data_IF_299474762608
#
_entry.id   IF_299474762608
#
_cell.length_a   1.000
_cell.length_b   1.000
_cell.length_c   1.000
_cell.angle_alpha   90.00
_cell.angle_beta   90.00
_cell.angle_gamma   90.00
#
_symmetry.space_group_name_H-M   'P 1'
#
loop_
_entity.id
_entity.type
_entity.pdbx_description
1 polymer ?
#
# COMPACT_ATOMS: atom_id res chain seq x y z
N UNK A 1 2.91 -2.68 -34.17
CA UNK A 1 1.56 -3.12 -33.70
C UNK A 1 1.55 -2.81 -32.18
N UNK A 2 0.37 -2.55 -31.84
CA UNK A 2 -0.38 -1.96 -30.67
C UNK A 2 -0.51 -3.17 -30.31
N UNK A 3 0.16 -3.52 -28.95
CA UNK A 3 0.05 -5.00 -27.73
C UNK A 3 -1.07 -4.28 -26.84
N UNK A 4 -2.31 -5.16 -26.56
CA UNK A 4 -2.60 -5.22 -25.37
C UNK A 4 -2.14 -5.32 -24.19
N UNK A 5 -2.33 -4.78 -22.70
CA UNK A 5 -1.29 -5.15 -21.70
C UNK A 5 -2.90 -4.79 -20.98
N UNK A 6 -2.97 -5.82 -19.76
CA UNK A 6 -3.61 -6.15 -18.96
C UNK A 6 -2.86 -5.60 -17.61
N UNK A 7 -3.68 -4.09 -16.77
CA UNK A 7 -3.53 -4.02 -15.33
C UNK A 7 -4.26 -4.55 -14.39
N UNK A 8 -4.24 -5.09 -13.25
CA UNK A 8 -4.93 -5.66 -11.98
C UNK A 8 -4.64 -4.83 -10.91
N UNK A 9 -5.92 -4.19 -10.20
CA UNK A 9 -5.66 -3.15 -9.77
C UNK A 9 -5.43 -1.88 -10.03
N UNK A 10 -6.47 -0.98 -9.20
CA UNK A 10 -6.34 0.35 -10.03
C UNK A 10 -6.00 1.39 -8.63
N UNK A 11 -5.04 0.70 -8.06
CA UNK A 11 -4.36 1.61 -6.78
C UNK A 11 -3.14 2.53 -7.85
N UNK A 12 -2.50 3.17 -6.71
CA UNK A 12 -1.47 4.68 -7.14
C UNK A 12 -0.21 3.94 -8.20
N UNK A 13 0.10 2.57 -7.71
CA UNK A 13 1.25 1.78 -9.07
C UNK A 13 0.19 1.51 -9.93
N UNK A 14 -0.82 0.90 -10.47
CA UNK A 14 -1.65 0.63 -11.31
C UNK A 14 -2.36 1.56 -12.18
N UNK A 15 -2.62 2.88 -11.73
CA UNK A 15 -2.76 3.88 -12.34
C UNK A 15 -1.72 4.38 -12.82
N UNK A 16 -0.41 4.73 -12.15
CA UNK A 16 0.50 5.28 -12.96
C UNK A 16 0.78 4.19 -14.27
N UNK A 17 1.47 3.25 -13.70
CA UNK A 17 1.47 2.05 -15.23
C UNK A 17 0.91 2.17 -16.19
N UNK A 18 -0.59 2.69 -15.89
CA UNK A 18 -1.48 2.13 -17.30
C UNK A 18 -1.41 3.40 -17.71
N UNK A 19 -1.08 4.53 -17.15
CA UNK A 19 -1.16 5.85 -18.08
C UNK A 19 0.39 5.52 -18.75
N UNK A 20 1.34 5.33 -17.85
CA UNK A 20 2.67 5.09 -19.06
C UNK A 20 3.16 4.23 -19.65
N UNK A 21 1.91 3.10 -19.58
CA UNK A 21 2.16 2.09 -20.89
C UNK A 21 1.18 3.09 -21.97
N UNK A 22 0.39 3.74 -21.92
CA UNK A 22 -0.27 3.97 -23.14
C UNK A 22 0.67 5.57 -23.42
N UNK A 23 1.78 6.06 -22.84
CA UNK A 23 2.21 6.72 -23.27
C UNK A 23 3.16 6.11 -24.50
N UNK A 24 3.69 5.03 -24.02
CA UNK A 24 4.24 3.95 -24.96
C UNK A 24 3.77 3.57 -26.15
N UNK A 25 2.53 4.18 -26.20
CA UNK A 25 1.64 3.93 -27.38
C UNK A 25 1.38 2.06 -27.42
N UNK A 26 0.70 1.69 -26.24
CA UNK A 26 0.08 -0.10 -26.00
C UNK A 26 -1.33 0.66 -25.77
N UNK A 27 -2.52 -0.43 -26.30
CA UNK A 27 -3.54 -0.34 -25.34
C UNK A 27 -3.62 -1.07 -24.05
N UNK A 28 -4.45 -0.54 -23.01
CA UNK A 28 -4.47 -0.90 -21.53
C UNK A 28 -5.60 -1.06 -21.42
N UNK A 29 -6.20 -2.38 -20.81
CA UNK A 29 -7.21 -2.60 -20.05
C UNK A 29 -7.06 -2.70 -18.41
N UNK A 30 -7.77 -1.93 -17.90
CA UNK A 30 -7.04 -1.94 -15.77
C UNK A 30 -8.57 -2.08 -14.91
N UNK A 31 -8.29 -3.03 -14.74
CA UNK A 31 -9.38 -3.98 -13.79
C UNK A 31 -9.28 -3.77 -12.64
N UNK A 32 -10.07 -3.41 -11.91
CA UNK A 32 -10.26 -2.95 -10.73
C UNK A 32 -11.46 -3.61 -9.56
N UNK A 33 -11.26 -4.52 -8.89
CA UNK A 33 -12.45 -4.45 -7.73
C UNK A 33 -12.99 -3.90 -7.16
N UNK A 34 -13.28 -2.62 -6.65
CA UNK A 34 -13.73 -1.86 -6.30
C UNK A 34 -14.78 -1.19 -7.46
N UNK A 35 -15.42 0.13 -7.05
CA UNK A 35 -16.31 0.94 -7.16
C UNK A 35 -15.50 1.99 -8.67
N UNK A 36 -14.27 2.21 -7.97
CA UNK A 36 -13.66 3.51 -8.56
C UNK A 36 -11.81 3.11 -8.62
N UNK A 37 -11.01 3.42 -9.42
CA UNK A 37 -9.65 3.60 -9.07
C UNK A 37 -9.41 4.35 -8.29
N UNK A 38 -8.15 4.08 -7.83
CA UNK A 38 -7.60 5.11 -6.43
C UNK A 38 -7.39 4.06 -5.19
N UNK A 39 -7.77 3.29 -5.03
CA UNK A 39 -7.03 2.05 -4.16
C UNK A 39 -7.36 2.56 -2.60
N UNK A 40 -6.36 2.24 -1.64
CA UNK A 40 -6.55 3.32 -0.34
C UNK A 40 -6.63 4.69 -0.52
N UNK A 41 -5.87 5.58 -1.29
CA UNK A 41 -5.84 6.89 -1.63
C UNK A 41 -7.33 7.38 -1.36
N UNK A 42 -8.28 6.61 -1.76
CA UNK A 42 -9.72 7.28 -1.84
C UNK A 42 -10.49 7.61 -0.16
N UNK A 43 -10.17 6.90 0.67
CA UNK A 43 -10.17 6.63 2.20
C UNK A 43 -9.13 7.80 2.56
N UNK A 44 -7.96 8.40 2.27
CA UNK A 44 -7.28 9.14 2.83
C UNK A 44 -7.33 10.36 3.10
N UNK A 45 -6.79 11.24 4.38
CA UNK A 45 -7.09 12.80 3.84
C UNK A 45 -5.54 13.26 2.84
N UNK A 46 -4.77 13.28 4.36
CA UNK A 46 -3.04 13.71 3.56
C UNK A 46 -2.20 12.92 3.27
N UNK A 47 -1.03 13.19 2.63
CA UNK A 47 -0.26 12.04 2.58
C UNK A 47 0.94 13.18 3.36
N UNK A 48 2.01 12.29 3.59
CA UNK A 48 3.17 12.80 3.92
C UNK A 48 4.05 12.37 2.89
N UNK A 49 5.53 13.44 2.86
CA UNK A 49 5.79 14.36 3.73
C UNK A 49 4.99 15.96 3.81
N UNK A 50 4.38 16.26 3.02
CA UNK A 50 4.46 17.61 2.66
C UNK A 50 2.24 17.71 3.06
N UNK A 51 2.15 16.48 3.40
CA UNK A 51 0.47 16.93 3.60
C UNK A 51 -0.12 17.57 2.66
N UNK A 52 -0.37 16.79 1.10
CA UNK A 52 -0.71 16.81 0.00
C UNK A 52 -1.96 16.15 0.09
N UNK A 53 -3.59 16.47 -0.41
CA UNK A 53 -4.41 15.90 0.01
C UNK A 53 -4.63 14.82 -1.14
N UNK A 54 -5.13 13.41 -0.54
CA UNK A 54 -4.84 11.96 -1.04
C UNK A 54 -5.47 12.17 -2.23
N UNK A 55 -7.20 12.83 -2.51
CA UNK A 55 -7.97 13.52 -3.56
C UNK A 55 -7.12 14.00 -5.03
N UNK A 56 -6.44 15.15 -4.76
CA UNK A 56 -5.52 15.76 -5.66
C UNK A 56 -4.48 14.58 -6.31
N UNK A 57 -3.52 13.91 -5.57
CA UNK A 57 -3.26 12.97 -6.03
C UNK A 57 -4.18 11.63 -7.09
N UNK A 58 -5.52 11.09 -6.66
CA UNK A 58 -5.60 10.22 -7.34
C UNK A 58 -6.66 11.51 -8.56
N UNK A 59 -6.47 12.42 -8.45
CA UNK A 59 -7.46 12.80 -9.73
C UNK A 59 -5.73 13.09 -10.71
N UNK A 60 -4.86 13.71 -10.30
CA UNK A 60 -3.74 13.78 -10.72
C UNK A 60 -3.35 12.39 -11.75
N UNK A 61 -3.51 11.30 -10.85
CA UNK A 61 -3.07 10.28 -11.40
C UNK A 61 -4.69 9.39 -12.49
N UNK A 62 -5.82 9.81 -12.49
CA UNK A 62 -6.79 9.39 -13.24
C UNK A 62 -6.78 10.41 -14.68
N UNK A 63 -6.25 11.91 -14.71
CA UNK A 63 -6.08 12.23 -15.80
C UNK A 63 -4.78 11.77 -16.66
N UNK A 64 -4.35 10.85 -16.37
CA UNK A 64 -3.06 9.67 -16.87
C UNK A 64 -3.42 8.95 -17.28
N UNK A 65 -4.61 8.34 -17.11
CA UNK A 65 -5.35 7.10 -17.37
C UNK A 65 -5.65 7.28 -18.98
N UNK A 66 -5.70 8.58 -19.59
CA UNK A 66 -6.34 8.54 -20.67
C UNK A 66 -7.29 7.67 -21.53
N UNK A 67 -7.02 7.22 -22.49
CA UNK A 67 -8.05 5.81 -23.16
C UNK A 67 -7.90 4.48 -22.35
N UNK A 68 -7.37 4.61 -21.57
CA UNK A 68 -7.39 3.52 -20.26
C UNK A 68 -8.60 2.74 -20.41
N UNK A 69 -9.05 1.52 -20.97
CA UNK A 69 -10.01 0.97 -20.38
C UNK A 69 -10.47 0.40 -19.49
N UNK A 70 -11.14 0.97 -18.42
CA UNK A 70 -11.04 0.64 -16.62
C UNK A 70 -12.16 -0.35 -16.48
N UNK A 71 -12.08 -1.86 -15.82
CA UNK A 71 -13.15 -2.30 -15.77
C UNK A 71 -13.55 -2.42 -14.55
N UNK A 72 -14.05 -1.55 -13.53
CA UNK A 72 -14.78 -1.46 -12.30
C UNK A 72 -15.40 -2.85 -11.35
N UNK A 73 -15.57 -2.52 -10.61
CA UNK A 73 -16.39 -3.94 -9.85
C UNK A 73 -16.16 -5.27 -10.55
N UNK A 74 -14.96 -5.61 -10.87
CA UNK A 74 -14.51 -6.89 -11.52
C UNK A 74 -13.11 -7.04 -10.91
N UNK A 75 -12.50 -8.19 -10.89
CA UNK A 75 -12.12 -9.52 -10.75
C UNK A 75 -11.52 -10.29 -12.00
N UNK A 76 -10.21 -10.73 -11.72
CA UNK A 76 -9.49 -11.90 -12.77
C UNK A 76 -9.99 -13.31 -11.88
N UNK A 77 -10.63 -14.10 -12.88
CA UNK A 77 -11.07 -15.51 -11.90
C UNK A 77 -10.13 -16.54 -12.38
N UNK A 78 -9.30 -16.16 -13.64
CA UNK A 78 -8.37 -17.23 -14.45
C UNK A 78 -7.32 -16.74 -15.65
N UNK A 79 -6.24 -16.86 -15.16
CA UNK A 79 -5.46 -16.64 -16.42
C UNK A 79 -4.67 -18.29 -17.33
N UNK A 80 -5.16 -17.85 -18.35
CA UNK A 80 -4.54 -19.04 -19.08
C UNK A 80 -3.30 -18.65 -20.19
N UNK A 81 -3.02 -19.58 -20.81
CA UNK A 81 -1.45 -19.46 -21.88
C UNK A 81 -0.34 -19.05 -20.93
N UNK A 82 0.51 -18.51 -22.04
CA UNK A 82 1.81 -17.82 -22.03
C UNK A 82 2.17 -16.89 -22.68
N UNK A 83 2.92 -16.17 -22.00
CA UNK A 83 3.79 -14.47 -23.18
C UNK A 83 3.83 -14.96 -24.61
N UNK A 84 3.74 -14.37 -25.21
CA UNK A 84 2.97 -12.59 -25.32
C UNK A 84 1.17 -13.58 -25.20
N UNK A 85 0.48 -14.57 -25.08
CA UNK A 85 -0.56 -14.62 -25.92
C UNK A 85 -1.27 -15.29 -24.47
N UNK A 86 -1.49 -14.42 -23.35
CA UNK A 86 -2.88 -14.73 -22.06
C UNK A 86 -4.16 -14.58 -22.84
N UNK A 87 -5.01 -15.44 -22.22
CA UNK A 87 -6.19 -15.51 -21.80
C UNK A 87 -6.73 -15.08 -20.64
N UNK A 88 -7.62 -14.29 -20.02
CA UNK A 88 -7.75 -13.41 -18.73
C UNK A 88 -9.28 -14.01 -19.01
N UNK A 89 -9.88 -14.41 -18.03
CA UNK A 89 -11.22 -14.70 -17.58
C UNK A 89 -12.00 -13.93 -16.27
N UNK A 90 -12.63 -12.37 -16.28
CA UNK A 90 -13.26 -11.93 -15.44
C UNK A 90 -14.35 -12.45 -14.44
N UNK A 91 -14.86 -11.76 -13.43
CA UNK A 91 -15.87 -12.24 -12.93
C UNK A 91 -17.30 -11.96 -13.35
N UNK A 92 -17.44 -11.32 -14.83
CA UNK A 92 -18.12 -11.25 -15.41
C UNK A 92 -18.14 -11.79 -16.57
N UNK A 93 -17.56 -12.81 -16.91
CA UNK A 93 -16.98 -13.66 -17.76
C UNK A 93 -17.03 -13.49 -19.40
N UNK A 94 -16.34 -11.93 -19.33
CA UNK A 94 -15.66 -11.39 -20.11
C UNK A 94 -14.05 -12.12 -20.24
N UNK A 95 -13.74 -12.66 -21.72
CA UNK A 95 -12.64 -12.69 -21.82
C UNK A 95 -11.73 -11.60 -22.46
N UNK A 96 -10.36 -11.97 -21.93
CA UNK A 96 -9.75 -10.68 -22.35
C UNK A 96 -7.95 -11.52 -22.94
N UNK A 97 -7.57 -11.03 -24.20
CA UNK A 97 -6.84 -11.24 -24.66
C UNK A 97 -5.24 -10.32 -24.67
N UNK A 98 -4.44 -10.92 -24.06
CA UNK A 98 -3.13 -10.06 -23.70
C UNK A 98 -2.00 -10.21 -23.83
N UNK A 99 -0.85 -9.05 -24.04
CA UNK A 99 0.48 -9.62 -24.60
C UNK A 99 1.41 -9.40 -23.13
N UNK A 100 0.91 -8.82 -22.13
CA UNK A 100 1.70 -8.44 -20.75
C UNK A 100 0.33 -8.51 -19.81
N UNK A 101 0.47 -8.62 -18.64
CA UNK A 101 0.05 -8.80 -17.24
C UNK A 101 0.75 -7.84 -16.52
N UNK A 102 0.43 -6.65 -15.95
CA UNK A 102 0.76 -6.33 -14.70
C UNK A 102 -0.16 -6.25 -13.32
N UNK A 103 0.45 -7.13 -12.20
CA UNK A 103 0.06 -7.49 -11.09
C UNK A 103 -0.01 -6.04 -9.86
N UNK A 104 -1.16 -5.37 -9.90
CA UNK A 104 -1.17 -4.14 -8.58
C UNK A 104 -1.58 -4.05 -7.57
N UNK A 105 -1.73 -5.54 -7.20
CA UNK A 105 -3.14 -5.90 -6.33
C UNK A 105 -3.31 -4.87 -4.80
N UNK A 106 -2.18 -4.01 -4.43
CA UNK A 106 -1.55 -3.61 -3.29
C UNK A 106 -1.35 -4.56 -1.87
N UNK A 107 -2.02 -3.77 -0.67
CA UNK A 107 -1.77 -4.64 0.52
C UNK A 107 -3.10 -4.79 0.88
N UNK A 108 -3.33 -5.20 1.88
CA UNK A 108 -4.52 -5.56 3.39
C UNK A 108 -3.60 -4.55 4.60
N UNK A 109 -4.66 -4.03 4.96
CA UNK A 109 -4.40 -3.72 6.57
C UNK A 109 -4.38 -4.58 7.64
N UNK A 110 -3.30 -4.72 8.49
CA UNK A 110 -3.20 -5.82 9.85
C UNK A 110 -4.98 -5.53 10.61
N UNK A 111 -5.55 -6.59 10.33
CA UNK A 111 -6.49 -6.97 11.52
C UNK A 111 -6.01 -6.88 13.14
N UNK A 112 -6.20 -5.50 13.57
CA UNK A 112 -6.19 -5.11 14.93
C UNK A 112 -6.60 -6.09 15.73
N UNK A 113 -7.72 -6.80 15.15
CA UNK A 113 -9.01 -7.57 16.65
C UNK A 113 -7.66 -8.44 16.73
N UNK A 114 -6.48 -8.73 15.92
CA UNK A 114 -5.43 -10.11 16.48
C UNK A 114 -4.40 -9.70 17.68
N UNK A 115 -4.73 -8.54 17.88
CA UNK A 115 -3.97 -7.87 19.26
C UNK A 115 -4.78 -7.30 20.28
N UNK A 116 -5.70 -8.63 20.88
CA UNK A 116 -6.80 -8.78 22.13
C UNK A 116 -6.00 -7.51 22.78
N UNK A 117 -4.90 -7.67 23.45
CA UNK A 117 -4.31 -6.99 24.44
C UNK A 117 -4.53 -5.07 24.24
N UNK A 118 -4.58 -4.78 23.00
CA UNK A 118 -4.93 -3.43 22.67
C UNK A 118 -6.21 -2.98 22.93
N UNK A 119 -7.33 -4.07 23.09
CA UNK A 119 -8.90 -3.72 23.09
C UNK A 119 -9.65 -3.35 22.14
N UNK A 120 -8.71 -3.59 20.80
CA UNK A 120 -9.73 -3.03 19.19
C UNK A 120 -10.96 -4.12 19.29
N UNK A 121 -12.10 -2.91 18.68
CA UNK A 121 -13.31 -3.65 18.70
C UNK A 121 -13.91 -4.51 20.24
N UNK A 122 -13.00 -4.05 21.23
CA UNK A 122 -13.90 -4.89 23.21
C UNK A 122 -14.06 -3.24 23.52
N UNK A 123 -12.94 -1.94 23.24
CA UNK A 123 -13.10 -0.75 23.84
C UNK A 123 -13.14 0.06 22.70
N UNK A 124 -14.58 1.22 22.57
CA UNK A 124 -15.01 2.30 21.63
C UNK A 124 -13.84 3.47 21.42
N UNK A 125 -12.91 3.29 22.23
CA UNK A 125 -11.98 4.08 22.28
C UNK A 125 -10.68 3.75 21.73
N UNK A 126 -10.56 2.84 21.31
CA UNK A 126 -9.27 1.75 20.64
C UNK A 126 -9.48 1.54 19.35
N UNK A 127 -8.70 2.35 18.29
CA UNK A 127 -9.40 2.54 17.26
C UNK A 127 -8.39 2.25 16.52
N UNK A 128 -8.12 2.09 14.80
CA UNK A 128 -7.18 1.90 13.95
C UNK A 128 -6.43 3.35 13.24
N UNK A 129 -5.50 3.21 12.78
CA UNK A 129 -4.96 4.50 12.29
C UNK A 129 -5.80 4.67 10.86
N UNK A 130 -6.64 3.63 10.55
CA UNK A 130 -7.76 3.92 9.26
C UNK A 130 -8.77 4.54 9.72
N UNK A 131 -8.66 4.82 11.02
CA UNK A 131 -10.38 5.04 11.74
C UNK A 131 -10.37 6.44 11.19
N UNK A 132 -8.79 7.00 12.39
CA UNK A 132 -8.38 7.96 12.72
C UNK A 132 -8.59 8.59 11.50
N UNK A 133 -7.84 7.85 10.30
CA UNK A 133 -7.97 8.84 8.99
C UNK A 133 -9.20 9.75 8.41
N UNK A 134 -9.97 8.71 8.43
CA UNK A 134 -11.14 9.45 8.35
C UNK A 134 -12.07 10.16 8.76
N UNK A 135 -11.55 10.23 10.31
CA UNK A 135 -12.22 11.55 11.27
C UNK A 135 -11.19 12.50 10.69
N UNK A 136 -9.97 12.54 10.74
CA UNK A 136 -9.18 13.22 10.21
C UNK A 136 -10.21 14.15 8.91
N UNK A 137 -10.19 13.60 7.87
CA UNK A 137 -10.96 13.51 6.50
C UNK A 137 -12.04 14.79 7.15
N UNK A 138 -12.45 14.05 8.05
CA UNK A 138 -14.33 14.58 8.45
C UNK A 138 -14.06 15.79 8.81
N UNK A 139 -12.85 16.20 9.58
CA UNK A 139 -12.53 17.31 10.40
C UNK A 139 -13.50 16.90 12.00
N UNK A 140 -13.22 15.50 12.50
CA UNK A 140 -14.07 15.67 13.80
C UNK A 140 -13.08 14.08 14.58
N UNK A 141 -11.87 14.51 15.01
CA UNK A 141 -11.58 13.84 15.85
C UNK A 141 -12.33 13.30 17.22
N UNK A 142 -13.03 12.16 17.47
CA UNK A 142 -13.61 12.54 19.01
C UNK A 142 -13.56 11.57 18.95
N UNK A 143 -13.63 11.22 20.54
CA UNK A 143 -14.40 10.02 21.23
C UNK A 143 -15.51 9.38 21.31
N UNK A 144 -16.10 8.10 21.55
CA UNK A 144 -17.20 7.87 21.06
C UNK A 144 -18.49 8.57 22.02
N UNK A 145 -17.74 9.03 23.06
CA UNK A 145 -19.03 10.01 23.33
C UNK A 145 -18.59 11.46 22.82
N UNK A 146 -18.19 11.35 21.72
CA UNK A 146 -18.29 13.09 20.51
C UNK A 146 -17.62 13.96 21.36
N UNK A 147 -16.59 13.46 22.71
CA UNK A 147 -16.08 14.80 23.19
C UNK A 147 -14.68 14.70 22.34
N UNK A 148 -13.97 16.09 22.39
CA UNK A 148 -12.46 16.47 21.75
C UNK A 148 -11.74 15.53 22.80
N UNK A 149 -10.65 14.76 22.31
CA UNK A 149 -9.60 13.89 23.35
C UNK A 149 -8.46 15.00 23.82
N UNK A 150 -8.61 14.93 24.91
CA UNK A 150 -7.73 16.03 25.59
C UNK A 150 -6.26 14.64 25.26
N UNK A 151 -5.89 13.79 25.72
CA UNK A 151 -4.80 12.77 25.71
C UNK A 151 -5.15 11.62 24.51
N UNK A 152 -4.16 11.90 23.57
CA UNK A 152 -4.46 10.43 22.70
C UNK A 152 -2.46 9.55 22.47
N UNK A 153 -2.83 8.79 22.57
CA UNK A 153 -1.52 7.41 22.41
C UNK A 153 -1.98 6.69 20.90
N UNK A 154 -0.64 6.97 20.23
CA UNK A 154 -0.59 5.95 19.02
C UNK A 154 0.47 4.86 18.77
N UNK A 155 -0.15 3.71 19.14
CA UNK A 155 1.26 2.48 18.99
C UNK A 155 1.40 2.17 18.05
N UNK A 156 2.83 2.35 17.67
CA UNK A 156 4.00 1.75 16.26
C UNK A 156 3.67 0.23 16.23
N UNK A 157 3.53 0.20 15.15
CA UNK A 157 4.24 -1.20 14.71
C UNK A 157 3.06 -2.51 14.70
N UNK A 158 2.05 -1.66 15.09
CA UNK A 158 0.46 -3.42 15.61
C UNK A 158 0.67 -3.74 14.07
N UNK A 159 0.66 -4.98 14.38
CA UNK A 159 0.89 -6.28 13.41
C UNK A 159 2.22 -6.58 12.39
N UNK A 160 3.21 -5.60 12.66
CA UNK A 160 4.65 -5.22 11.92
C UNK A 160 5.55 -5.57 13.28
N UNK A 161 6.98 -6.12 12.97
CA UNK A 161 8.00 -6.74 13.75
C UNK A 161 7.29 -7.31 15.04
N UNK A 162 6.28 -8.32 14.91
CA UNK A 162 5.59 -8.91 15.66
C UNK A 162 5.96 -10.47 15.48
N UNK A 163 6.56 -11.57 15.95
CA UNK A 163 6.75 -13.04 16.05
C UNK A 163 5.39 -13.73 15.88
N UNK A 164 4.33 -13.01 17.13
CA UNK A 164 2.91 -13.61 17.55
C UNK A 164 2.11 -13.88 16.39
N UNK A 165 2.44 -12.91 15.57
CA UNK A 165 1.23 -12.34 14.75
C UNK A 165 1.69 -13.20 12.72
N UNK A 166 3.52 -13.74 12.73
CA UNK A 166 4.46 -13.82 12.02
C UNK A 166 4.47 -12.98 10.82
N UNK A 167 4.61 -11.81 11.72
CA UNK A 167 5.09 -10.45 10.84
C UNK A 167 6.25 -9.80 10.82
N UNK A 168 7.39 -10.75 10.51
CA UNK A 168 8.77 -10.03 11.67
C UNK A 168 9.30 -8.73 10.16
N UNK A 169 8.82 -8.16 9.36
CA UNK A 169 9.09 -7.00 9.07
C UNK A 169 8.21 -5.79 9.04
N UNK A 170 9.05 -4.72 8.83
CA UNK A 170 8.82 -3.45 9.06
C UNK A 170 7.48 -3.17 7.73
N UNK A 171 6.70 -2.41 8.19
CA UNK A 171 6.22 -1.64 7.42
C UNK A 171 6.07 -0.27 6.79
N UNK A 172 7.11 0.01 7.53
CA UNK A 172 8.30 0.84 6.15
C UNK A 172 7.57 2.60 6.72
N UNK A 173 6.27 2.46 6.73
CA UNK A 173 5.50 3.70 6.38
C UNK A 173 4.76 4.03 8.05
N UNK A 174 4.46 3.53 8.77
CA UNK A 174 3.98 3.46 10.24
C UNK A 174 4.48 4.56 11.54
N UNK A 175 5.83 4.67 11.30
CA UNK A 175 6.27 5.85 11.87
C UNK A 175 6.40 7.24 11.35
N UNK A 176 6.45 7.20 10.01
CA UNK A 176 5.95 8.63 9.70
C UNK A 176 4.47 8.94 9.53
N UNK A 177 3.64 8.25 8.98
CA UNK A 177 2.20 8.35 8.98
C UNK A 177 1.78 8.46 10.48
N UNK A 178 2.49 7.74 11.57
CA UNK A 178 2.15 8.15 12.82
C UNK A 178 2.14 9.70 13.24
N UNK A 179 3.56 10.14 12.97
CA UNK A 179 4.21 11.43 12.73
C UNK A 179 2.95 12.58 12.39
N UNK A 180 2.71 12.32 10.87
CA UNK A 180 1.67 12.80 10.31
C UNK A 180 0.46 13.24 10.76
N UNK A 181 0.06 12.19 11.38
CA UNK A 181 -1.34 12.12 11.80
C UNK A 181 -1.30 12.82 12.91
N UNK A 182 -0.41 12.78 13.93
CA UNK A 182 0.02 13.68 14.97
C UNK A 182 0.29 15.15 14.92
N UNK A 183 0.67 15.13 13.95
CA UNK A 183 0.90 16.83 13.52
C UNK A 183 -0.84 17.64 13.01
N UNK A 184 -1.33 16.50 11.93
CA UNK A 184 -3.01 16.73 11.95
C UNK A 184 -3.95 17.12 12.96
N UNK A 185 -3.95 16.02 13.95
CA UNK A 185 -4.50 16.01 15.12
C UNK A 185 -4.34 17.50 16.12
N UNK A 186 -3.36 17.69 16.12
CA UNK A 186 -2.59 18.95 17.11
C UNK A 186 -3.07 20.01 16.08
N UNK A 187 -3.35 19.95 14.40
CA UNK A 187 -3.80 21.07 13.96
C UNK A 187 -5.58 21.56 14.32
N UNK A 188 -5.80 20.44 14.27
CA UNK A 188 -7.48 20.45 14.85
C UNK A 188 -8.16 20.42 16.32
N UNK A 189 -7.14 20.39 17.10
CA UNK A 189 -6.86 20.54 18.39
C UNK A 189 -5.41 20.87 19.05
N UNK A 190 -5.16 21.74 19.31
CA UNK A 190 -4.17 22.58 19.84
C UNK A 190 -3.57 22.02 21.01
N UNK A 191 -4.88 21.92 22.34
CA UNK A 191 -4.51 21.53 23.59
C UNK A 191 -4.42 20.26 23.81
N UNK A 192 -4.52 19.30 22.32
CA UNK A 192 -4.58 17.87 22.87
C UNK A 192 -2.75 17.05 23.24
N UNK A 193 -3.12 16.21 24.16
CA UNK A 193 -1.40 15.73 24.65
C UNK A 193 -1.33 14.52 23.63
N UNK A 194 -0.25 14.43 22.72
CA UNK A 194 -0.32 13.70 22.09
C UNK A 194 0.97 12.95 22.19
N UNK A 195 0.97 11.32 22.00
CA UNK A 195 2.34 10.00 22.93
C UNK A 195 1.94 9.05 21.42
N UNK A 196 3.53 9.16 21.19
CA UNK A 196 3.74 8.14 20.34
C UNK A 196 4.54 7.23 20.88
N UNK A 197 3.90 5.59 21.28
CA UNK A 197 4.49 4.76 22.11
C UNK A 197 5.46 3.55 20.73
N UNK A 198 6.76 4.00 20.70
CA UNK A 198 7.61 3.22 19.66
C UNK A 198 8.50 2.31 20.33
N UNK A 199 9.14 1.51 19.35
CA UNK A 199 10.42 0.65 19.34
C UNK A 199 11.15 1.07 18.98
N UNK A 200 11.34 1.44 17.56
CA UNK A 200 12.27 2.85 16.84
C UNK A 200 11.62 3.46 16.23
N UNK A 201 12.57 5.02 15.99
CA UNK A 201 11.80 5.77 15.04
C UNK A 201 12.62 5.58 13.53
N UNK A 202 11.68 4.90 12.37
CA UNK A 202 12.27 4.73 11.18
C UNK A 202 11.63 5.48 10.07
N UNK A 203 12.29 6.72 10.50
CA UNK A 203 11.86 8.19 8.79
C UNK A 203 13.35 8.43 8.19
N UNK A 204 12.99 7.53 7.10
CA UNK A 204 14.17 8.07 6.12
C UNK A 204 13.28 8.20 4.52
N UNK A 205 14.03 9.32 4.31
CA UNK A 205 13.25 10.06 2.98
C UNK A 205 13.92 11.45 3.34
N UNK A 206 13.93 11.99 1.86
CA UNK A 206 13.98 14.35 2.08
C UNK A 206 12.13 14.23 2.65
N UNK A 207 13.00 15.02 3.82
CA UNK A 207 12.31 16.07 4.64
C UNK A 207 11.22 15.13 5.50
N UNK A 208 11.42 13.50 5.87
CA UNK A 208 11.27 13.11 6.61
C UNK A 208 11.70 13.54 8.18
N UNK A 209 13.02 13.13 8.37
CA UNK A 209 13.05 13.74 9.61
C UNK A 209 13.25 15.19 9.91
N UNK A 210 13.39 16.37 9.13
CA UNK A 210 12.66 17.50 9.28
C UNK A 210 11.24 17.17 10.04
N UNK A 211 9.79 16.59 9.43
CA UNK A 211 8.94 16.24 9.85
C UNK A 211 8.67 15.77 11.15
N UNK A 212 9.84 14.81 11.51
CA UNK A 212 9.97 14.20 13.05
C UNK A 212 10.28 15.32 13.66
N UNK A 213 11.37 16.03 13.56
CA UNK A 213 11.42 17.30 14.34
C UNK A 213 11.03 18.22 14.43
N UNK A 214 10.40 18.66 13.87
CA UNK A 214 9.50 19.82 13.99
C UNK A 214 7.67 19.23 14.47
N UNK A 215 7.19 17.61 14.76
CA UNK A 215 6.56 17.34 15.61
C UNK A 215 6.74 17.00 16.92
N UNK A 216 7.91 17.24 17.09
CA UNK A 216 8.39 17.58 18.61
C UNK A 216 8.15 19.10 19.40
N UNK A 217 9.37 20.02 17.87
CA UNK A 217 9.79 21.24 18.41
C UNK A 217 8.35 22.30 18.80
N UNK A 218 7.54 21.44 17.57
CA UNK A 218 6.59 22.88 17.33
C UNK A 218 5.40 22.59 17.94
N UNK A 219 4.71 21.25 17.49
CA UNK A 219 3.87 20.38 18.09
C UNK A 219 3.83 19.98 19.49
N UNK A 220 4.93 19.51 19.89
CA UNK A 220 4.69 18.92 21.17
C UNK A 220 4.35 17.52 21.06
N UNK A 221 4.66 16.95 20.30
CA UNK A 221 4.53 15.74 20.18
C UNK A 221 5.60 14.52 20.86
N UNK A 222 4.80 13.84 22.29
CA UNK A 222 5.81 13.30 23.22
C UNK A 222 6.24 11.63 22.24
N UNK A 223 7.79 11.36 22.64
CA UNK A 223 8.07 10.11 22.20
C UNK A 223 7.98 9.29 22.80
N UNK A 224 7.43 8.19 23.43
CA UNK A 224 7.91 7.10 24.53
C UNK A 224 8.34 5.99 24.15
N UNK A 225 9.67 5.92 24.19
CA UNK A 225 10.12 4.34 23.47
C UNK A 225 10.09 3.05 24.44
N UNK A 226 9.34 2.46 24.06
CA UNK A 226 8.57 1.35 24.91
C UNK A 226 7.60 0.78 24.27
N UNK A 227 7.00 -0.50 24.72
CA UNK A 227 5.85 -1.59 23.77
C UNK A 227 4.54 -1.50 24.78
N UNK A 228 3.62 -1.33 24.54
CA UNK A 228 2.36 -1.11 24.97
C UNK A 228 2.34 -2.78 25.50
N UNK A 229 1.99 -2.97 27.05
CA UNK A 229 2.05 -4.44 27.05
C UNK A 229 0.18 -4.47 27.02
N UNK A 230 -0.31 -3.81 27.90
CA UNK A 230 -1.92 -4.03 27.49
C UNK A 230 -2.83 -2.46 27.51
N UNK A 231 -4.17 -2.50 27.15
CA UNK A 231 -5.05 -1.25 27.30
C UNK A 231 -6.26 -2.10 27.98
N UNK A 232 -6.45 -0.99 29.20
CA UNK A 232 -7.90 -1.61 29.93
C UNK A 232 -8.42 -0.07 30.05
N UNK A 233 -9.95 -0.44 29.97
CA UNK A 233 -11.06 0.74 29.90
C UNK A 233 -11.56 0.76 31.38
N UNK A 234 -11.43 2.25 31.51
CA UNK A 234 -11.79 2.97 32.88
C UNK A 234 -13.60 3.08 32.76
N UNK A 235 -13.98 3.57 33.89
CA UNK A 235 -15.79 3.73 33.95
C UNK A 235 -15.97 4.64 32.92
N UNK A 236 -15.03 5.45 33.07
CA UNK A 236 -15.57 6.80 32.74
C UNK A 236 -14.86 7.20 30.69
N UNK A 237 -14.99 5.53 30.03
CA UNK A 237 -14.67 5.47 28.70
C UNK A 237 -13.01 5.91 28.37
N UNK A 238 -12.16 6.41 29.26
CA UNK A 238 -10.64 6.26 29.04
C UNK A 238 -9.91 5.24 29.08
N UNK A 239 -8.59 5.23 28.45
CA UNK A 239 -8.56 3.85 28.48
C UNK A 239 -6.77 4.29 29.44
N UNK A 240 -6.71 3.06 30.43
CA UNK A 240 -5.18 2.93 31.43
C UNK A 240 -4.76 2.12 30.17
N UNK A 241 -3.35 2.64 30.00
CA UNK A 241 -2.59 2.20 28.94
C UNK A 241 -1.24 1.17 30.09
N UNK A 242 -0.46 0.20 29.91
CA UNK A 242 0.38 -0.29 30.60
C UNK A 242 1.93 -0.88 29.90
N UNK A 243 2.84 0.15 29.99
CA UNK A 243 3.78 0.11 29.56
C UNK A 243 4.92 0.04 30.11
N UNK A 244 6.38 0.07 29.29
CA UNK A 244 7.38 0.43 29.89
C UNK A 244 8.01 1.25 29.13
N UNK A 245 8.61 1.84 29.79
CA UNK A 245 9.89 3.26 29.36
C UNK A 245 11.19 2.70 29.03
N UNK A 246 11.56 2.06 28.51
CA UNK A 246 12.97 1.18 27.88
C UNK A 246 14.12 1.90 28.54
N UNK A 247 14.20 3.76 28.13
CA UNK A 247 15.15 4.34 28.29
C UNK A 247 15.49 4.46 30.15
N UNK A 248 14.33 4.15 30.51
CA UNK A 248 14.56 4.46 31.78
C UNK A 248 14.10 3.45 32.90
N UNK A 249 14.07 2.12 32.06
CA UNK A 249 14.07 0.72 32.48
C UNK A 249 12.78 0.45 33.61
N UNK A 250 11.47 1.31 33.77
CA UNK A 250 11.00 1.97 34.69
C UNK A 250 9.23 1.39 33.91
N UNK A 251 8.35 0.68 34.71
CA UNK A 251 6.74 0.02 33.84
C UNK A 251 6.07 1.98 34.51
N UNK A 252 5.45 2.08 32.94
CA UNK A 252 4.72 3.34 33.42
C UNK A 252 3.44 2.92 32.90
N UNK A 253 2.52 3.71 33.63
CA UNK A 253 0.83 4.45 33.56
C UNK A 253 0.48 5.26 32.33
N UNK A 254 -0.03 5.43 31.57
CA UNK A 254 -1.03 6.05 31.20
C UNK A 254 -2.04 6.33 30.84
N UNK A 255 -2.92 7.49 31.24
CA UNK A 255 -4.45 7.38 30.95
C UNK A 255 -4.77 8.31 29.77
N UNK A 256 -5.27 7.87 28.46
CA UNK A 256 -5.86 8.71 27.27
C UNK A 256 -7.01 8.50 27.05
N UNK A 257 -7.47 9.16 26.08
CA UNK A 257 -8.96 9.59 25.72
C UNK A 257 -8.77 8.51 24.72
N UNK A 258 -8.55 7.97 23.73
CA UNK A 258 -7.92 7.59 22.55
C UNK A 258 -6.98 7.23 22.56
N UNK A 259 -6.80 5.32 21.68
CA UNK A 259 -5.84 4.70 21.93
C UNK A 259 -5.96 4.54 20.01
N UNK A 260 -4.81 4.67 19.41
CA UNK A 260 -4.36 4.64 18.26
C UNK A 260 -3.75 3.61 17.94
N UNK A 261 -3.93 2.64 16.49
CA UNK A 261 -3.29 1.42 16.46
C UNK A 261 -2.64 1.46 15.09
N UNK A 262 -1.33 2.41 14.95
CA UNK A 262 -0.80 2.29 14.10
C UNK A 262 -0.93 1.25 12.74
N UNK A 263 -1.54 0.38 12.21
CA UNK A 263 -1.93 -0.65 11.85
C UNK A 263 -0.66 -0.77 10.48
N UNK A 264 -0.43 -1.92 10.60
CA UNK A 264 0.83 -2.85 9.55
C UNK A 264 -0.03 -2.74 8.48
N UNK A 265 0.72 -3.36 7.07
CA UNK A 265 0.93 -3.17 5.96
C UNK A 265 0.64 -5.41 5.50
N UNK A 266 0.34 -5.75 5.03
CA UNK A 266 0.24 -7.57 4.99
C UNK A 266 0.00 -7.43 3.33
N UNK A 267 0.82 -8.57 3.08
CA UNK A 267 1.01 -8.96 1.59
C UNK A 267 -1.29 -9.02 1.06
N UNK A 268 -1.62 -8.62 -0.05
CA UNK A 268 -2.50 -9.22 -0.69
C UNK A 268 -2.21 -10.20 -1.89
N UNK A 269 -2.08 -11.57 -1.50
CA UNK A 269 -1.77 -12.74 -2.70
C UNK A 269 -3.19 -12.96 -3.23
N UNK A 270 -3.74 -12.92 -3.05
CA UNK A 270 -5.40 -13.14 -3.99
C UNK A 270 -5.17 -13.81 -5.35
N UNK A 271 -4.19 -13.10 -5.81
CA UNK A 271 -3.84 -13.61 -7.43
C UNK A 271 -2.71 -14.94 -7.26
N UNK A 272 -2.44 -15.05 -6.53
CA UNK A 272 -1.20 -16.46 -6.59
C UNK A 272 -1.46 -17.43 -7.05
N UNK A 273 -2.53 -18.11 -6.80
CA UNK A 273 -3.09 -19.19 -7.60
C UNK A 273 -3.26 -19.09 -9.01
N UNK A 274 -4.28 -17.96 -9.13
CA UNK A 274 -4.69 -17.96 -10.73
C UNK A 274 -3.62 -17.37 -11.47
N UNK A 275 -2.69 -16.70 -11.39
CA UNK A 275 -1.57 -16.27 -11.68
C UNK A 275 -0.61 -17.21 -12.07
N UNK A 276 -0.30 -18.07 -11.10
CA UNK A 276 0.73 -19.14 -10.74
C UNK A 276 1.88 -18.49 -10.66
N UNK A 277 1.72 -17.18 -9.29
CA UNK A 277 2.74 -16.51 -8.83
C UNK A 277 3.26 -16.66 -7.38
N UNK A 278 4.37 -16.91 -7.37
CA UNK A 278 5.19 -17.55 -5.50
C UNK A 278 4.64 -15.90 -4.42
N UNK A 279 4.95 -16.51 -3.42
CA UNK A 279 4.99 -15.28 -2.22
C UNK A 279 5.96 -15.58 -1.85
N UNK A 280 6.43 -14.45 -0.98
CA UNK A 280 7.15 -14.91 0.31
C UNK A 280 6.62 -15.24 1.94
N UNK A 281 7.60 -15.23 2.47
CA UNK A 281 7.35 -15.68 3.90
C UNK A 281 6.32 -14.80 4.53
N UNK A 282 6.75 -13.40 4.15
CA UNK A 282 6.00 -12.22 4.28
C UNK A 282 4.61 -12.11 3.85
N UNK A 283 4.11 -12.85 2.79
CA UNK A 283 2.83 -13.24 2.13
C UNK A 283 2.92 -12.31 1.01
N UNK A 284 3.97 -11.03 0.49
CA UNK A 284 3.66 -10.32 -1.04
C UNK A 284 4.30 -11.43 -1.98
N UNK A 285 4.56 -10.62 -3.04
CA UNK A 285 4.48 -11.69 -4.08
C UNK A 285 6.05 -11.36 -4.03
N UNK A 286 6.73 -12.47 -4.69
CA UNK A 286 8.05 -12.67 -4.97
C UNK A 286 8.74 -11.97 -6.43
N UNK A 287 9.59 -11.31 -6.44
CA UNK A 287 9.86 -11.01 -7.90
C UNK A 287 10.96 -11.86 -8.35
N UNK A 288 11.32 -12.10 -9.64
CA UNK A 288 12.60 -12.50 -10.57
C UNK A 288 13.62 -12.32 -9.70
N UNK A 289 13.94 -11.51 -9.18
CA UNK A 289 15.19 -10.66 -8.24
C UNK A 289 14.99 -9.52 -8.03
N UNK A 290 15.54 -9.35 -6.75
CA UNK A 290 15.12 -8.55 -5.67
C UNK A 290 16.13 -7.18 -5.69
N UNK A 291 17.41 -6.90 -6.17
CA UNK A 291 18.04 -6.28 -6.44
C UNK A 291 17.76 -5.68 -7.66
N UNK A 292 17.69 -6.41 -8.96
CA UNK A 292 18.09 -5.89 -10.54
C UNK A 292 16.62 -6.58 -11.55
N UNK A 293 15.83 -6.39 -11.02
CA UNK A 293 14.83 -7.27 -11.62
C UNK A 293 13.49 -7.46 -10.74
N UNK A 294 13.54 -6.51 -10.16
CA UNK A 294 11.99 -6.10 -8.86
C UNK A 294 10.89 -5.84 -9.40
N UNK A 295 10.38 -5.69 -10.91
CA UNK A 295 9.04 -5.51 -11.39
C UNK A 295 8.58 -6.74 -12.37
N UNK A 296 9.70 -7.81 -12.71
CA UNK A 296 9.29 -8.86 -13.10
C UNK A 296 8.89 -10.27 -12.31
N UNK A 297 8.17 -10.62 -12.33
CA UNK A 297 8.12 -11.66 -11.56
C UNK A 297 8.54 -13.32 -11.80
N UNK A 298 8.80 -13.95 -11.79
CA UNK A 298 9.54 -15.61 -12.16
C UNK A 298 9.18 -16.04 -13.38
N UNK A 299 7.48 -15.80 -13.75
CA UNK A 299 6.84 -15.98 -14.57
C UNK A 299 6.82 -15.06 -15.99
N UNK A 300 7.29 -15.56 -17.04
CA UNK A 300 7.39 -14.08 -17.91
C UNK A 300 6.21 -13.99 -18.27
N UNK A 301 6.38 -12.28 -18.78
CA UNK A 301 5.17 -11.93 -19.46
C UNK A 301 4.33 -11.09 -17.84
N UNK A 302 4.60 -11.84 -16.82
CA UNK A 302 3.74 -11.51 -15.34
C UNK A 302 4.83 -9.98 -15.17
N UNK A 303 4.08 -9.15 -14.49
CA UNK A 303 4.84 -8.01 -14.03
C UNK A 303 4.56 -7.80 -12.81
N UNK A 304 4.73 -7.42 -11.65
CA UNK A 304 4.64 -6.59 -10.31
C UNK A 304 4.83 -4.96 -10.07
N UNK A 305 3.79 -4.38 -9.34
CA UNK A 305 4.18 -3.21 -9.25
C UNK A 305 3.59 -2.83 -7.72
N UNK A 306 4.08 -1.71 -6.98
CA UNK A 306 3.49 -1.24 -5.78
C UNK A 306 3.74 -2.08 -5.08
N UNK A 307 2.65 -1.92 -3.64
CA UNK A 307 3.07 -3.23 -2.33
C UNK A 307 2.26 -3.95 -2.83
N UNK A 308 2.22 -4.60 -3.53
CA UNK A 308 2.12 -6.13 -3.85
C UNK A 308 3.04 -6.72 -3.76
N UNK A 309 4.55 -6.62 -3.69
CA UNK A 309 5.70 -6.44 -3.97
C UNK A 309 6.22 -6.04 -1.94
N UNK A 310 5.74 -5.57 -1.61
CA UNK A 310 6.34 -5.24 -0.37
C UNK A 310 5.83 -4.02 0.61
N UNK A 311 5.87 -3.24 1.38
CA UNK A 311 5.63 -2.26 1.76
C UNK A 311 6.50 -0.98 1.34
N UNK A 312 5.56 -0.04 0.69
CA UNK A 312 6.02 0.75 0.05
C UNK A 312 5.51 2.30 0.26
N UNK A 313 5.84 3.13 0.60
CA UNK A 313 5.27 4.68 0.34
C UNK A 313 4.62 5.14 -0.81
N UNK A 314 3.80 5.78 -0.89
CA UNK A 314 2.82 6.04 -2.11
C UNK A 314 3.52 6.70 -3.34
N UNK A 315 4.85 7.19 -3.56
CA UNK A 315 5.59 8.06 -4.02
C UNK A 315 6.56 7.15 -4.64
N UNK A 316 6.94 5.87 -4.20
CA UNK A 316 7.61 4.47 -4.05
C UNK A 316 6.59 4.04 -5.09
N UNK A 317 5.44 3.52 -4.62
CA UNK A 317 4.50 3.18 -5.61
C UNK A 317 4.19 3.41 -7.02
N UNK A 318 4.25 4.62 -6.73
CA UNK A 318 4.04 5.46 -7.77
C UNK A 318 4.87 5.13 -9.12
N UNK A 319 6.45 5.28 -8.72
CA UNK A 319 7.40 5.49 -9.30
C UNK A 319 7.38 3.86 -10.07
N UNK A 320 7.45 2.97 -9.08
CA UNK A 320 7.72 1.58 -9.44
C UNK A 320 6.49 0.86 -10.30
N UNK A 321 5.15 1.46 -10.30
CA UNK A 321 4.41 1.46 -11.15
C UNK A 321 4.66 1.85 -13.04
N UNK A 322 5.74 2.98 -13.00
CA UNK A 322 6.14 3.45 -14.16
C UNK A 322 7.58 2.38 -14.37
N UNK A 323 8.23 2.20 -13.70
CA UNK A 323 9.56 1.62 -13.97
C UNK A 323 8.63 -0.02 -14.23
N UNK A 324 7.68 -0.77 -13.71
CA UNK A 324 7.32 -1.72 -14.27
C UNK A 324 6.46 -1.11 -16.09
N UNK A 325 5.92 -0.29 -16.41
CA UNK A 325 5.77 0.28 -17.33
C UNK A 325 6.69 0.28 -18.40
N UNK A 326 7.85 0.52 -17.97
CA UNK A 326 9.10 0.74 -19.03
C UNK A 326 9.25 -0.77 -18.91
N UNK A 327 9.50 -1.15 -18.42
CA UNK A 327 10.26 -2.80 -18.33
C UNK A 327 9.29 -4.01 -19.42
N UNK A 328 7.29 -3.69 -18.69
CA UNK A 328 6.48 -4.05 -19.84
C UNK A 328 6.70 -4.19 -21.69
N UNK A 329 6.71 -2.10 -21.67
CA UNK A 329 7.26 -2.37 -23.06
C UNK A 329 8.63 -2.32 -23.69
N UNK A 330 9.42 -2.70 -22.69
CA UNK A 330 11.15 -3.18 -23.33
C UNK A 330 10.62 -5.25 -23.57
N UNK A 331 10.06 -5.30 -22.86
CA UNK A 331 9.91 -6.74 -22.99
C UNK A 331 9.07 -7.06 -24.42
N UNK A 332 8.16 -6.44 -24.43
CA UNK A 332 7.14 -6.36 -25.73
C UNK A 332 7.91 -5.96 -27.15
N UNK A 333 8.96 -5.56 -26.80
CA UNK A 333 9.65 -5.06 -28.15
C UNK A 333 10.51 -6.06 -28.42
N UNK A 334 11.26 -6.85 -27.60
CA UNK A 334 11.99 -7.64 -27.79
C UNK A 334 11.51 -8.54 -28.21
N UNK A 335 10.08 -9.34 -27.43
CA UNK A 335 9.29 -10.28 -28.53
C UNK A 335 9.15 -10.05 -29.57
N UNK A 336 8.79 -8.36 -30.10
CA UNK A 336 8.40 -8.59 -31.79
C UNK A 336 9.71 -8.43 -32.25
N UNK A 337 11.14 -8.56 -32.27
CA UNK A 337 12.56 -8.51 -32.59
C UNK A 337 12.80 -9.86 -33.11
N UNK A 338 12.92 -10.72 -32.01
CA UNK A 338 12.39 -12.79 -32.14
C UNK A 338 11.58 -13.26 -33.54
N UNK A 339 10.37 -12.59 -32.78
CA UNK A 339 9.10 -12.61 -33.97
C UNK A 339 9.17 -12.48 -35.47
N UNK A 340 10.02 -11.13 -35.40
CA UNK A 340 10.39 -10.77 -37.04
C UNK A 340 11.63 -11.51 -37.48
N UNK A 341 12.91 -12.02 -36.44
CA UNK A 341 13.81 -12.58 -36.81
C UNK A 341 13.37 -14.04 -37.52
N UNK A 342 12.39 -14.71 -36.67
CA UNK A 342 11.90 -16.19 -37.54
C UNK A 342 11.41 -15.92 -38.33
N UNK A 343 10.02 -14.97 -38.92
CA UNK A 343 9.94 -14.81 -39.82
C UNK A 343 11.04 -14.91 -41.06
N UNK A 344 11.38 -13.92 -41.19
CA UNK A 344 12.48 -13.65 -41.82
C UNK A 344 13.73 -14.92 -42.17
N UNK A 345 13.66 -15.48 -41.15
CA UNK A 345 14.63 -17.31 -41.37
C UNK A 345 13.86 -18.02 -42.22
N UNK A 346 12.36 -17.87 -42.23
CA UNK A 346 11.36 -18.84 -42.90
C UNK A 346 11.42 -18.78 -43.57
N UNK A 347 11.92 -16.97 -44.47
CA UNK A 347 11.38 -16.76 -45.57
C UNK A 347 12.49 -17.10 -46.83
N UNK A 348 14.02 -16.78 -45.93
CA UNK A 348 15.20 -17.10 -46.65
C UNK A 348 15.46 -18.67 -46.79
N UNK A 349 14.71 -19.54 -45.95
CA UNK A 349 14.78 -20.83 -46.23
C UNK A 349 14.12 -21.42 -47.40
N UNK A 350 12.24 -20.52 -47.32
CA UNK A 350 11.64 -21.24 -48.20
C UNK A 350 12.47 -20.34 -49.74
N UNK A 351 13.17 -19.49 -49.73
CA UNK A 351 13.57 -19.18 -51.07
C UNK A 351 14.73 -19.93 -51.27
N UNK A 352 15.40 -20.68 -50.48
CA UNK A 352 16.71 -21.47 -50.42
C UNK A 352 16.13 -22.84 -51.45
N UNK A 353 15.25 -23.16 -51.47
CA UNK A 353 14.59 -24.67 -51.74
C UNK A 353 13.39 -24.24 -53.11
N UNK A 354 13.80 -23.29 -53.62
CA UNK A 354 13.39 -23.28 -55.12
C UNK A 354 14.58 -23.27 -56.20
#
# INVERSE_FOLDING_TARGET
MKKQVVVIGGGPAGMAAAGKLQDFGHDVILIEKKAEVGGHLNKWYKVFPDFTDASEIVTNLKRGLGKTRIFNNTTVTRIEGSAPNFKLTTSRGEQIDTSAILVATGFKHFDAAFKEEYGYGIYDNSITSVELDAMLKAQSVTTRSGKLPKKVAMVHCVGSRDQQVNNNYCSRVCCTNAIKVAIEIKEQNPDCEIYCLYMDIRVFGRGYEELYRTSQEKYGVQFLRGRLSEANEKTDGSLLLRLEDTLTAKPMRLTVDLLVLMVGMEGNAELSEVAGLSVGCDRFYTTAHQQYSNNASPKAGIFLAGTATGPKAIVESITDGRSAAAEIAAFLASNKANFESSLNGQTKMAASLK
#
